data_IF_959346669819
#
_entry.id   IF_959346669819
#
_cell.length_a   1.000
_cell.length_b   1.000
_cell.length_c   1.000
_cell.angle_alpha   90.00
_cell.angle_beta   90.00
_cell.angle_gamma   90.00
#
_symmetry.space_group_name_H-M   'P 1'
#
loop_
_entity.id
_entity.type
_entity.pdbx_description
1 polymer ?
#
# COMPACT_ATOMS: atom_id res chain seq x y z
N UNK A 1 58.01 67.47 45.10
CA UNK A 1 59.17 67.35 45.07
C UNK A 1 58.80 66.19 43.75
N UNK A 2 59.45 66.34 42.96
CA UNK A 2 59.93 65.56 41.23
C UNK A 2 58.99 63.96 41.16
N UNK A 3 59.01 63.98 39.76
CA UNK A 3 59.40 64.46 38.39
C UNK A 3 58.79 63.16 37.75
N UNK A 4 57.82 62.79 36.63
CA UNK A 4 58.26 62.13 35.46
C UNK A 4 57.90 60.92 34.78
N UNK A 5 56.68 60.79 34.18
CA UNK A 5 56.48 60.30 32.93
C UNK A 5 57.27 58.71 32.63
N UNK A 6 57.03 57.61 32.63
CA UNK A 6 57.15 57.29 31.16
C UNK A 6 56.74 55.73 30.95
N UNK A 7 55.47 55.23 30.03
CA UNK A 7 55.39 53.72 29.46
C UNK A 7 55.38 52.59 29.78
N UNK A 8 54.04 52.05 29.88
CA UNK A 8 53.91 51.16 28.79
C UNK A 8 53.82 49.57 29.00
N UNK A 9 53.07 48.78 29.44
CA UNK A 9 52.81 47.54 29.14
C UNK A 9 51.88 46.50 28.95
N UNK A 10 50.87 46.04 28.37
CA UNK A 10 50.64 44.92 28.34
C UNK A 10 48.70 45.42 28.08
N UNK A 11 47.85 45.52 27.49
CA UNK A 11 46.27 44.79 27.48
C UNK A 11 46.38 43.56 27.84
N UNK A 12 45.02 43.48 28.87
CA UNK A 12 44.67 42.48 28.99
C UNK A 12 43.04 42.73 29.28
N UNK A 13 42.25 43.03 28.25
CA UNK A 13 40.62 42.98 27.71
C UNK A 13 39.98 41.52 28.29
N UNK A 14 39.88 41.20 29.46
CA UNK A 14 39.25 40.45 29.92
C UNK A 14 37.52 40.40 29.70
N UNK A 15 37.11 40.86 28.22
CA UNK A 15 35.55 41.29 28.22
C UNK A 15 34.48 39.82 28.85
N UNK A 16 33.94 39.76 29.98
CA UNK A 16 33.04 38.89 30.31
C UNK A 16 32.03 38.67 29.56
N UNK A 17 31.85 37.62 28.85
CA UNK A 17 31.13 36.78 28.63
C UNK A 17 29.78 36.72 29.16
N UNK A 18 29.09 37.62 29.21
CA UNK A 18 27.30 37.13 29.69
C UNK A 18 26.54 36.24 28.77
N UNK A 19 26.99 35.13 29.09
CA UNK A 19 26.15 33.85 28.60
C UNK A 19 24.46 34.11 28.55
N UNK A 20 23.66 34.77 27.75
CA UNK A 20 22.67 35.03 27.93
C UNK A 20 22.05 33.46 26.97
N UNK A 21 21.87 32.92 27.90
CA UNK A 21 21.32 30.86 27.72
C UNK A 21 20.06 31.62 26.68
N UNK A 22 19.64 31.64 25.69
CA UNK A 22 18.38 31.48 25.11
C UNK A 22 17.91 30.58 25.17
N UNK A 23 17.46 29.73 25.97
CA UNK A 23 16.42 28.92 25.64
C UNK A 23 15.45 28.37 24.74
N UNK A 24 16.01 28.14 23.59
CA UNK A 24 15.24 27.87 22.49
C UNK A 24 14.42 26.79 23.22
N UNK A 25 12.96 26.88 23.16
CA UNK A 25 12.11 26.04 23.72
C UNK A 25 11.64 25.83 22.33
N UNK A 26 11.59 24.64 22.56
CA UNK A 26 11.96 23.43 21.72
C UNK A 26 10.12 23.60 21.27
N UNK A 27 9.69 24.59 20.41
CA UNK A 27 8.27 24.60 19.66
C UNK A 27 7.93 23.40 18.71
N UNK A 28 7.80 22.34 19.10
CA UNK A 28 6.68 21.00 18.62
C UNK A 28 5.69 22.32 17.44
N UNK A 29 5.30 22.51 16.76
CA UNK A 29 4.23 23.12 15.96
C UNK A 29 3.27 22.15 16.48
N UNK A 30 2.09 23.16 17.35
CA UNK A 30 0.87 22.07 17.91
C UNK A 30 0.29 21.36 16.86
N UNK A 31 0.74 20.01 17.12
CA UNK A 31 -0.19 19.28 16.51
C UNK A 31 -1.74 19.11 16.75
N UNK A 32 -2.46 18.92 15.71
CA UNK A 32 -3.96 18.93 15.97
C UNK A 32 -4.45 18.02 17.49
N UNK A 33 -5.00 18.93 17.99
CA UNK A 33 -5.85 18.34 19.28
C UNK A 33 -6.80 17.06 18.63
N UNK A 34 -7.11 17.12 17.45
CA UNK A 34 -7.56 15.59 16.44
C UNK A 34 -6.86 15.01 15.69
N UNK A 35 -6.72 13.48 15.57
CA UNK A 35 -5.40 13.97 15.31
C UNK A 35 -5.54 13.44 13.32
N UNK A 36 -4.47 13.19 12.83
CA UNK A 36 -4.61 13.36 11.65
C UNK A 36 -5.67 12.69 10.94
N UNK A 37 -6.45 13.12 10.06
CA UNK A 37 -7.52 12.15 9.32
C UNK A 37 -7.38 11.61 8.28
N UNK A 38 -7.84 10.52 7.32
CA UNK A 38 -7.86 10.13 6.31
C UNK A 38 -8.84 10.52 5.39
N UNK A 39 -9.06 10.71 4.16
CA UNK A 39 -9.94 10.69 3.25
C UNK A 39 -10.10 9.73 3.17
N UNK A 40 -11.63 9.19 2.39
CA UNK A 40 -11.68 8.30 1.57
C UNK A 40 -13.76 8.96 0.92
N UNK A 41 -12.94 8.54 -0.47
CA UNK A 41 -14.01 8.54 -1.67
C UNK A 41 -14.74 7.51 -1.35
N UNK A 42 -16.09 7.95 -1.69
CA UNK A 42 -17.57 7.21 -1.60
C UNK A 42 -18.15 8.12 -2.57
N UNK A 43 -17.97 8.02 -4.03
CA UNK A 43 -19.47 8.31 -4.56
C UNK A 43 -21.26 7.76 -4.41
N UNK A 44 -21.07 6.72 -3.87
CA UNK A 44 -22.16 6.94 -4.00
C UNK A 44 -22.48 6.36 -2.03
N UNK A 45 -22.74 6.86 -0.97
CA UNK A 45 -22.52 7.10 0.11
C UNK A 45 -23.42 5.66 0.72
N UNK A 46 -24.48 4.67 -0.16
CA UNK A 46 -25.05 3.84 0.18
C UNK A 46 -24.74 3.30 -0.38
N UNK A 47 -23.75 3.05 -1.35
CA UNK A 47 -23.26 1.99 -2.16
C UNK A 47 -22.54 0.96 -1.20
N UNK A 48 -22.22 -0.05 -1.52
CA UNK A 48 -21.22 -1.40 -1.07
C UNK A 48 -19.89 -0.92 -0.56
N UNK A 49 -19.65 -0.81 0.57
CA UNK A 49 -18.43 -0.85 0.83
C UNK A 49 -17.73 -2.18 1.16
N UNK A 50 -16.59 -2.29 0.59
CA UNK A 50 -15.74 -3.36 0.62
C UNK A 50 -14.78 -3.07 1.75
N UNK A 51 -14.55 -4.06 2.75
CA UNK A 51 -13.91 -4.57 3.94
C UNK A 51 -14.00 -3.32 4.49
N UNK A 52 -15.19 -3.23 4.96
CA UNK A 52 -15.60 -1.78 6.01
C UNK A 52 -14.15 -1.40 6.66
N UNK A 53 -14.06 -2.48 7.75
CA UNK A 53 -13.05 -2.44 9.07
C UNK A 53 -11.75 -2.25 8.79
N UNK A 54 -11.37 -2.42 7.73
CA UNK A 54 -10.12 -2.24 6.76
C UNK A 54 -9.62 -0.84 7.55
N UNK A 55 -9.45 -0.21 6.36
CA UNK A 55 -9.29 1.43 7.07
C UNK A 55 -8.93 1.82 8.68
N UNK A 56 -10.03 1.94 9.21
CA UNK A 56 -9.61 2.18 11.01
C UNK A 56 -9.27 1.17 11.57
N UNK A 57 -9.19 -0.52 11.21
CA UNK A 57 -8.19 -0.98 12.11
C UNK A 57 -6.66 -1.13 11.70
N UNK A 58 -6.57 -0.44 10.24
CA UNK A 58 -5.22 -0.05 9.48
C UNK A 58 -4.77 0.95 10.51
N UNK A 59 -5.54 2.02 10.67
CA UNK A 59 -5.11 3.37 11.17
C UNK A 59 -4.94 3.44 12.80
N UNK A 60 -5.46 2.52 13.49
CA UNK A 60 -5.32 1.91 15.07
C UNK A 60 -4.32 1.08 15.00
N UNK A 61 -4.16 0.43 14.18
CA UNK A 61 -2.73 -0.03 14.35
C UNK A 61 -0.86 0.47 13.69
N UNK A 62 -1.65 1.45 13.33
CA UNK A 62 -0.61 2.63 13.47
C UNK A 62 -0.02 3.73 14.30
N UNK A 63 -1.77 3.77 15.01
CA UNK A 63 -1.59 4.53 16.40
C UNK A 63 -1.11 3.85 17.75
N UNK A 64 -1.31 2.12 17.44
CA UNK A 64 -0.39 1.28 18.12
C UNK A 64 1.29 1.12 17.84
N UNK A 65 1.77 1.30 16.74
CA UNK A 65 2.75 0.92 16.42
C UNK A 65 3.96 1.80 16.40
N UNK A 66 3.15 4.00 16.07
CA UNK A 66 3.84 4.34 15.56
C UNK A 66 3.72 5.77 16.72
N UNK A 67 4.39 6.63 16.16
CA UNK A 67 4.29 8.62 17.00
C UNK A 67 2.91 9.37 16.23
N UNK A 68 2.28 8.27 15.48
CA UNK A 68 1.28 9.07 14.89
C UNK A 68 0.01 8.73 15.43
N UNK A 69 -0.70 10.15 15.08
CA UNK A 69 -2.10 10.03 15.72
C UNK A 69 -3.11 10.77 14.78
N UNK A 70 -3.42 8.95 14.06
CA UNK A 70 -4.51 9.23 13.17
C UNK A 70 -5.80 8.99 13.94
N UNK A 71 -6.74 9.98 13.39
CA UNK A 71 -8.51 9.44 13.83
C UNK A 71 -8.95 8.31 12.87
N UNK A 72 -8.97 7.44 13.87
CA UNK A 72 -9.53 6.00 13.15
C UNK A 72 -10.53 5.73 12.25
N UNK A 73 -11.46 7.05 12.29
CA UNK A 73 -12.68 7.48 11.87
C UNK A 73 -11.96 7.77 10.00
N UNK A 74 -12.31 7.66 8.82
CA UNK A 74 -12.34 8.45 8.22
C UNK A 74 -12.98 9.36 7.85
N UNK A 75 -12.23 10.40 6.97
CA UNK A 75 -13.73 11.15 6.60
C UNK A 75 -14.01 11.07 5.19
N UNK A 76 -15.23 10.85 4.68
CA UNK A 76 -15.99 10.37 3.65
C UNK A 76 -16.13 11.53 2.65
N UNK A 77 -16.16 11.58 1.50
CA UNK A 77 -16.28 12.48 0.78
C UNK A 77 -16.79 12.07 -0.69
N UNK A 78 -17.85 12.60 -1.51
CA UNK A 78 -18.84 11.87 -2.35
C UNK A 78 -17.89 12.47 -4.05
N UNK A 79 -17.51 13.36 -3.65
CA UNK A 79 -16.70 14.51 -4.58
C UNK A 79 -15.21 15.00 -4.79
N UNK A 80 -14.44 14.61 -5.79
CA UNK A 80 -13.42 15.75 -5.37
C UNK A 80 -13.25 16.84 -5.78
N UNK A 81 -13.91 17.61 -5.98
CA UNK A 81 -14.20 18.83 -5.46
C UNK A 81 -13.97 19.74 -4.18
N UNK A 82 -14.51 18.68 -3.36
CA UNK A 82 -14.67 18.96 -1.73
C UNK A 82 -13.60 19.26 -1.66
N UNK A 83 -13.60 21.07 -1.15
CA UNK A 83 -12.60 21.51 -0.53
C UNK A 83 -11.20 20.90 0.17
N UNK A 84 -12.10 20.15 1.05
CA UNK A 84 -11.66 19.14 2.68
C UNK A 84 -10.60 18.39 1.75
N UNK A 85 -10.47 18.23 0.59
CA UNK A 85 -9.25 17.75 -0.06
C UNK A 85 -7.47 18.30 0.52
N UNK A 86 -8.06 19.85 0.35
CA UNK A 86 -6.72 20.34 0.58
C UNK A 86 -6.27 20.65 1.95
N UNK A 87 -7.19 20.08 2.79
CA UNK A 87 -6.85 19.71 4.48
C UNK A 87 -6.62 18.57 4.66
N UNK A 88 -6.06 17.43 3.87
CA UNK A 88 -5.56 15.96 4.46
C UNK A 88 -5.02 15.65 3.34
N UNK A 89 -3.77 15.16 3.67
CA UNK A 89 -2.31 14.87 3.18
C UNK A 89 -2.64 13.38 2.37
N UNK A 90 -3.51 12.80 2.58
CA UNK A 90 -3.31 11.42 1.88
C UNK A 90 -5.37 11.13 1.52
N UNK A 91 -5.82 10.86 0.37
CA UNK A 91 -6.87 10.53 -0.16
C UNK A 91 -6.70 9.35 -0.85
N UNK A 92 -7.44 8.26 -0.04
CA UNK A 92 -7.99 6.95 0.27
C UNK A 92 -9.06 6.13 -1.03
N UNK A 93 -8.85 5.86 -1.87
CA UNK A 93 -9.83 5.11 -2.85
C UNK A 93 -9.81 3.60 -2.78
N UNK A 94 -10.70 3.00 -2.29
CA UNK A 94 -10.95 1.24 -2.38
C UNK A 94 -11.52 1.77 -4.25
N UNK A 95 -11.55 1.24 -4.93
CA UNK A 95 -11.67 1.15 -6.52
C UNK A 95 -12.77 0.30 -6.20
N UNK A 96 -12.65 -0.85 -5.76
CA UNK A 96 -14.07 -1.91 -5.50
C UNK A 96 -15.32 -1.34 -5.20
N UNK A 97 -15.09 -0.14 -4.38
CA UNK A 97 -15.99 0.42 -3.57
C UNK A 97 -16.90 1.35 -4.57
N UNK A 98 -16.57 1.45 -5.54
CA UNK A 98 -16.90 2.84 -6.77
C UNK A 98 -17.66 2.02 -7.43
N UNK A 99 -19.44 2.85 -7.90
CA UNK A 99 -20.13 2.03 -8.74
C UNK A 99 -19.17 2.31 -10.07
N UNK A 100 -18.52 3.49 -10.72
CA UNK A 100 -17.07 3.57 -11.50
C UNK A 100 -16.43 4.21 -10.98
N UNK A 101 -15.32 4.52 -12.24
CA UNK A 101 -14.48 5.65 -11.90
C UNK A 101 -14.19 6.46 -12.88
N UNK A 102 -15.52 7.26 -13.27
CA UNK A 102 -16.28 8.21 -14.48
C UNK A 102 -15.95 9.54 -13.24
N UNK A 103 -15.58 10.66 -13.69
CA UNK A 103 -15.53 11.62 -13.18
C UNK A 103 -16.00 12.99 -13.54
N UNK A 104 -16.11 14.32 -13.14
CA UNK A 104 -16.29 15.16 -14.07
C UNK A 104 -14.78 15.93 -14.83
N UNK A 105 -14.95 16.95 -15.36
CA UNK A 105 -13.44 17.49 -15.82
C UNK A 105 -13.25 18.91 -14.39
N UNK A 106 -14.07 18.78 -13.75
CA UNK A 106 -13.54 19.81 -12.89
C UNK A 106 -13.24 19.21 -11.79
N UNK A 107 -13.73 17.79 -11.58
CA UNK A 107 -13.53 16.69 -10.56
C UNK A 107 -11.97 16.01 -10.96
N UNK A 108 -11.53 16.18 -11.79
CA UNK A 108 -10.41 15.62 -12.49
C UNK A 108 -9.20 16.35 -12.24
N UNK A 109 -9.47 18.09 -12.81
CA UNK A 109 -8.95 19.14 -12.38
C UNK A 109 -8.23 19.38 -10.74
N UNK A 110 -9.66 19.29 -10.36
CA UNK A 110 -9.01 19.48 -8.35
C UNK A 110 -8.38 17.91 -7.73
N UNK A 111 -8.64 16.97 -8.38
CA UNK A 111 -7.59 15.85 -8.05
C UNK A 111 -6.10 16.30 -8.60
N UNK A 112 -6.27 16.87 -9.62
CA UNK A 112 -4.51 16.87 -10.26
C UNK A 112 -3.96 18.22 -9.59
N UNK A 113 -4.50 18.94 -9.25
CA UNK A 113 -4.70 20.34 -8.48
C UNK A 113 -3.83 19.80 -6.60
N UNK A 114 -5.12 18.63 -6.33
CA UNK A 114 -4.28 17.85 -5.23
C UNK A 114 -2.96 17.75 -5.10
N UNK A 115 -2.60 16.65 -6.35
CA UNK A 115 -1.35 15.62 -6.51
C UNK A 115 -0.24 16.50 -6.49
N UNK A 116 -0.43 17.80 -7.61
CA UNK A 116 0.37 18.99 -7.78
C UNK A 116 0.71 20.02 -7.03
N UNK A 117 -0.08 19.55 -5.56
CA UNK A 117 0.04 20.53 -4.22
C UNK A 117 0.17 19.38 -3.18
N UNK A 118 1.26 18.09 -3.43
CA UNK A 118 1.52 17.63 -2.43
C UNK A 118 0.66 16.18 -2.19
N UNK A 119 -0.13 16.52 -2.39
CA UNK A 119 -1.56 15.45 -1.69
C UNK A 119 -1.17 13.91 -2.48
N UNK A 120 -0.98 13.02 -1.62
CA UNK A 120 -1.24 11.61 -2.01
C UNK A 120 -2.11 11.15 -2.08
N UNK A 121 -2.42 10.29 -3.66
CA UNK A 121 -4.07 9.39 -3.55
C UNK A 121 -3.10 7.81 -3.65
N UNK A 122 -3.92 6.87 -2.62
CA UNK A 122 -3.55 6.03 -3.00
C UNK A 122 -4.85 5.02 -3.44
N UNK A 123 -4.90 4.38 -4.03
CA UNK A 123 -5.84 3.05 -4.84
C UNK A 123 -5.84 2.45 -4.62
N UNK A 124 -6.26 1.25 -3.71
CA UNK A 124 -6.54 -0.14 -3.36
C UNK A 124 -7.66 -0.26 -4.28
N UNK A 125 -7.16 -2.01 -4.68
CA UNK A 125 -7.65 -2.57 -5.94
C UNK A 125 -7.83 -1.87 -7.71
N UNK A 126 -6.79 -0.93 -7.22
CA UNK A 126 -7.13 -0.26 -8.46
C UNK A 126 -5.92 -1.30 -9.66
N UNK A 127 -5.36 -2.20 -9.08
CA UNK A 127 -4.75 -3.47 -10.05
C UNK A 127 -5.91 -4.39 -9.68
N UNK A 128 -6.52 -4.82 -10.86
CA UNK A 128 -7.25 -5.72 -11.04
C UNK A 128 -7.19 -6.83 -11.68
N UNK A 129 -6.48 -8.26 -11.75
CA UNK A 129 -6.28 -9.58 -13.08
C UNK A 129 -7.60 -9.50 -13.52
N UNK A 130 -7.87 -9.83 -15.21
CA UNK A 130 -8.98 -9.46 -15.36
C UNK A 130 -10.20 -10.90 -15.41
N UNK A 131 -8.74 -12.25 -15.02
CA UNK A 131 -9.25 -13.29 -14.59
C UNK A 131 -10.62 -13.13 -13.67
N UNK A 132 -10.11 -12.27 -12.33
CA UNK A 132 -10.61 -12.48 -11.20
C UNK A 132 -12.35 -11.97 -11.38
N UNK A 133 -12.64 -11.23 -12.61
CA UNK A 133 -13.84 -10.52 -12.87
C UNK A 133 -14.59 -10.20 -11.30
N UNK A 134 -16.06 -10.44 -10.91
CA UNK A 134 -16.28 -10.08 -9.79
C UNK A 134 -16.32 -10.74 -8.70
N UNK A 135 -15.28 -11.73 -8.76
CA UNK A 135 -15.25 -12.13 -7.28
C UNK A 135 -14.02 -11.31 -6.74
N UNK A 136 -14.46 -10.67 -5.24
CA UNK A 136 -14.00 -9.52 -4.38
C UNK A 136 -13.26 -10.12 -3.65
N UNK A 137 -12.77 -11.32 -3.33
CA UNK A 137 -11.96 -12.61 -2.08
C UNK A 137 -11.12 -12.24 -2.48
N UNK A 138 -10.34 -12.13 -3.36
CA UNK A 138 -8.59 -12.39 -4.06
C UNK A 138 -8.02 -11.52 -4.44
N UNK A 139 -6.74 -11.55 -4.40
CA UNK A 139 -6.00 -10.95 -4.45
C UNK A 139 -4.52 -11.36 -5.72
N UNK A 140 -4.40 -10.51 -6.87
CA UNK A 140 -3.52 -10.96 -7.72
C UNK A 140 -2.25 -10.25 -7.73
N UNK A 141 -0.93 -10.49 -8.09
CA UNK A 141 -0.24 -9.51 -8.39
C UNK A 141 0.46 -9.46 -9.69
N UNK A 142 -0.68 -8.57 -10.00
CA UNK A 142 -0.57 -8.18 -11.55
C UNK A 142 0.08 -6.80 -11.60
N UNK A 143 0.83 -6.08 -12.44
CA UNK A 143 2.14 -5.59 -12.64
C UNK A 143 1.11 -4.19 -13.53
N UNK A 144 -0.01 -3.96 -13.99
CA UNK A 144 -0.51 -2.89 -14.24
C UNK A 144 -2.00 -2.73 -13.55
N UNK A 145 -2.21 -1.59 -13.73
CA UNK A 145 -3.62 -1.12 -13.32
C UNK A 145 -4.69 -1.56 -14.30
N UNK A 146 -5.70 -1.50 -13.52
CA UNK A 146 -7.03 -1.59 -13.97
C UNK A 146 -7.33 -1.32 -15.53
N UNK A 147 -7.93 -1.28 -16.21
CA UNK A 147 -8.40 -0.58 -17.40
C UNK A 147 -9.11 1.20 -16.83
N UNK A 148 -10.08 0.79 -15.62
CA UNK A 148 -11.14 2.15 -15.47
C UNK A 148 -10.01 2.97 -15.26
N UNK A 149 -8.91 2.59 -14.44
CA UNK A 149 -7.91 3.43 -13.51
C UNK A 149 -7.25 4.22 -14.28
N UNK A 150 -6.51 3.16 -15.47
CA UNK A 150 -5.94 3.74 -16.73
C UNK A 150 -6.54 4.95 -17.86
N UNK A 151 -7.52 4.91 -17.54
CA UNK A 151 -8.71 5.50 -18.41
C UNK A 151 -8.95 6.93 -17.77
N UNK A 152 -9.27 6.84 -16.41
CA UNK A 152 -9.39 8.15 -15.22
C UNK A 152 -8.30 8.71 -15.55
N UNK A 153 -7.41 8.00 -15.27
CA UNK A 153 -5.74 8.94 -15.12
C UNK A 153 -4.97 9.53 -16.50
N UNK A 154 -5.99 9.21 -17.46
CA UNK A 154 -5.42 9.87 -18.91
C UNK A 154 -6.29 11.04 -18.75
N UNK A 155 -7.59 11.33 -17.96
CA UNK A 155 -8.35 12.56 -17.82
C UNK A 155 -8.03 13.45 -17.36
N UNK A 156 -7.05 13.12 -15.97
CA UNK A 156 -5.81 13.35 -14.81
C UNK A 156 -5.10 14.61 -15.42
N UNK A 157 -3.78 13.24 -15.88
CA UNK A 157 -2.70 13.56 -16.37
C UNK A 157 -2.60 12.63 -17.90
N UNK A 158 -3.07 13.27 -19.08
CA UNK A 158 -2.44 12.54 -20.35
C UNK A 158 -1.40 11.94 -20.67
N UNK A 159 -0.39 13.09 -20.22
CA UNK A 159 1.35 12.59 -20.69
C UNK A 159 1.54 11.48 -19.48
N UNK A 160 0.85 11.16 -18.86
CA UNK A 160 1.70 10.39 -17.40
C UNK A 160 1.14 8.73 -18.08
N UNK A 161 1.78 8.08 -17.46
CA UNK A 161 0.98 6.45 -17.29
C UNK A 161 2.01 6.15 -16.02
N UNK A 162 1.20 4.57 -15.32
CA UNK A 162 1.00 4.02 -14.14
C UNK A 162 2.32 3.53 -14.74
N UNK A 163 3.83 3.37 -13.81
CA UNK A 163 4.86 2.80 -13.83
C UNK A 163 4.96 2.13 -13.00
N UNK A 164 5.20 0.22 -13.08
CA UNK A 164 5.67 -0.30 -11.99
C UNK A 164 6.57 0.24 -10.70
N UNK A 165 6.43 -0.59 -9.84
CA UNK A 165 7.60 0.12 -8.75
C UNK A 165 8.60 -0.59 -8.55
N UNK A 166 9.63 -0.42 -8.62
CA UNK A 166 10.99 -1.59 -8.47
C UNK A 166 11.12 -1.69 -6.76
N UNK A 167 11.15 -3.15 -6.73
CA UNK A 167 11.07 -3.79 -5.03
C UNK A 167 12.08 -3.27 -4.18
N UNK A 168 13.42 -2.39 -4.80
CA UNK A 168 13.85 -1.54 -4.52
C UNK A 168 13.11 -0.21 -3.74
N UNK A 169 12.11 0.20 -4.18
CA UNK A 169 11.37 1.37 -3.94
C UNK A 169 11.28 1.87 -2.13
N UNK A 170 11.60 2.79 -1.95
CA UNK A 170 11.54 3.22 -0.72
C UNK A 170 9.87 3.04 0.34
N UNK A 171 9.07 2.99 -0.51
CA UNK A 171 7.74 2.73 -0.09
C UNK A 171 7.44 1.34 0.98
N UNK A 172 8.60 0.56 0.22
CA UNK A 172 8.59 -1.26 0.51
C UNK A 172 8.97 -1.15 1.83
N UNK A 173 9.99 -0.40 2.39
CA UNK A 173 10.73 -0.33 3.20
C UNK A 173 10.87 0.89 4.15
N UNK A 174 10.19 1.71 4.11
CA UNK A 174 9.75 2.77 5.45
C UNK A 174 9.75 2.63 6.56
N UNK A 175 9.19 1.91 6.56
CA UNK A 175 9.26 1.40 8.29
C UNK A 175 9.25 -0.25 8.46
N UNK A 176 8.44 -0.84 7.94
CA UNK A 176 8.81 -2.39 7.51
C UNK A 176 9.40 -2.62 6.75
N UNK A 177 10.41 -3.72 6.77
CA UNK A 177 11.30 -4.14 6.04
C UNK A 177 11.46 -5.72 5.71
N UNK A 178 11.56 -6.43 4.88
CA UNK A 178 10.89 -7.51 4.36
C UNK A 178 9.64 -8.35 4.78
N UNK A 179 9.56 -9.32 4.42
CA UNK A 179 9.18 -9.96 5.50
C UNK A 179 8.21 -10.32 6.58
N UNK A 180 7.29 -10.73 7.19
CA UNK A 180 6.49 -11.11 8.56
C UNK A 180 7.74 -11.97 9.07
N UNK A 181 8.40 -12.10 10.34
CA UNK A 181 8.83 -13.19 10.93
C UNK A 181 7.64 -13.96 11.79
N UNK A 182 7.74 -15.29 11.84
CA UNK A 182 6.96 -15.66 12.85
C UNK A 182 6.83 -15.02 14.44
N UNK A 183 8.20 -14.68 14.74
CA UNK A 183 8.14 -13.97 16.23
C UNK A 183 7.37 -12.73 16.08
N UNK A 184 6.73 -12.22 15.27
CA UNK A 184 6.13 -10.74 15.12
C UNK A 184 4.75 -11.06 15.22
N UNK A 185 4.36 -12.10 14.58
CA UNK A 185 3.18 -12.18 14.99
C UNK A 185 2.08 -12.12 16.23
N UNK A 186 1.05 -11.31 16.86
CA UNK A 186 0.86 -11.22 17.50
C UNK A 186 0.09 -12.22 17.57
N UNK A 187 -0.37 -13.28 18.12
CA UNK A 187 -1.11 -15.02 18.20
C UNK A 187 -0.95 -15.66 19.11
N UNK A 188 -2.08 -16.30 19.43
CA UNK A 188 -2.13 -17.16 20.79
C UNK A 188 -1.13 -18.13 21.30
N UNK A 189 -0.39 -18.69 22.09
CA UNK A 189 0.44 -19.73 22.32
C UNK A 189 -0.22 -21.00 21.31
N UNK A 190 -1.49 -20.89 21.31
CA UNK A 190 -2.26 -22.94 21.04
C UNK A 190 -2.34 -22.41 19.19
N UNK A 191 -2.00 -21.12 18.92
CA UNK A 191 -2.34 -20.65 17.62
C UNK A 191 -1.24 -21.45 16.60
N UNK A 192 -1.00 -22.27 15.73
CA UNK A 192 0.26 -22.25 14.98
C UNK A 192 0.69 -21.36 14.34
N UNK A 193 1.50 -21.31 13.73
CA UNK A 193 3.14 -20.71 13.21
C UNK A 193 3.14 -21.48 11.40
N UNK A 194 3.50 -20.68 10.62
CA UNK A 194 3.84 -20.67 9.32
C UNK A 194 4.88 -21.91 9.41
N UNK A 195 4.88 -22.59 8.63
CA UNK A 195 6.21 -23.24 8.35
C UNK A 195 6.88 -23.12 7.57
N UNK A 196 8.44 -23.55 8.10
CA UNK A 196 9.58 -23.34 7.45
C UNK A 196 9.37 -22.99 5.91
N UNK A 197 8.83 -24.46 5.37
CA UNK A 197 8.66 -24.83 3.93
C UNK A 197 7.74 -23.61 3.18
N UNK A 198 7.07 -23.32 4.06
CA UNK A 198 5.71 -22.54 3.50
C UNK A 198 6.58 -21.19 3.24
N UNK A 199 7.06 -20.89 4.42
CA UNK A 199 7.87 -19.66 4.49
C UNK A 199 8.67 -19.28 3.39
N UNK A 200 9.82 -20.29 2.79
CA UNK A 200 10.00 -20.45 1.60
C UNK A 200 9.48 -20.23 0.76
N UNK A 201 8.39 -20.38 0.57
CA UNK A 201 7.75 -20.61 -1.15
C UNK A 201 7.14 -19.15 -1.05
N UNK A 202 6.56 -18.52 0.19
CA UNK A 202 6.04 -17.36 0.25
C UNK A 202 7.50 -16.17 -0.16
N UNK A 203 8.94 -16.52 0.28
CA UNK A 203 9.84 -15.43 0.05
C UNK A 203 10.05 -15.55 -1.33
N UNK A 204 10.30 -16.92 -2.11
CA UNK A 204 10.35 -17.38 -3.29
C UNK A 204 9.69 -16.98 -4.82
N UNK A 205 8.54 -17.02 -4.32
CA UNK A 205 7.25 -17.30 -5.73
C UNK A 205 6.76 -16.11 -5.01
N UNK A 206 5.76 -15.70 -3.51
CA UNK A 206 4.52 -15.28 -3.74
C UNK A 206 4.95 -13.74 -3.76
N UNK A 207 5.41 -13.11 -2.27
CA UNK A 207 6.11 -11.66 -2.06
C UNK A 207 7.45 -11.71 -1.69
N UNK A 208 8.29 -12.06 -2.71
CA UNK A 208 9.49 -11.62 -2.87
C UNK A 208 10.54 -10.37 -2.24
N UNK A 209 11.32 -10.59 -1.59
CA UNK A 209 11.87 -9.12 -0.95
C UNK A 209 10.76 -8.78 0.07
N UNK A 210 9.51 -9.36 0.10
CA UNK A 210 8.36 -8.71 1.29
C UNK A 210 7.55 -7.02 0.57
N UNK A 211 7.74 -7.71 -0.49
CA UNK A 211 6.84 -6.95 -1.60
C UNK A 211 5.69 -6.65 -2.44
N UNK A 212 5.04 -6.25 -3.14
CA UNK A 212 3.72 -6.69 -3.75
C UNK A 212 3.75 -6.02 -4.75
N UNK A 213 3.03 -5.86 -6.17
CA UNK A 213 2.66 -5.24 -7.02
C UNK A 213 2.43 -4.37 -6.93
N UNK A 214 2.81 -3.00 -7.06
CA UNK A 214 2.22 -1.74 -6.49
C UNK A 214 2.66 -0.97 -8.33
N UNK A 215 1.79 -0.11 -8.87
CA UNK A 215 1.97 0.97 -9.99
C UNK A 215 2.02 2.43 -9.16
N UNK A 216 2.66 3.64 -9.92
CA UNK A 216 2.25 4.48 -9.41
C UNK A 216 2.77 5.48 -10.60
N UNK A 217 2.43 6.85 -10.03
CA UNK A 217 2.47 8.01 -11.48
C UNK A 217 3.44 8.99 -10.22
N UNK A 218 4.23 9.36 -11.13
CA UNK A 218 4.52 10.77 -10.60
C UNK A 218 4.61 12.07 -10.64
N UNK A 219 4.33 13.15 -10.06
CA UNK A 219 4.12 14.45 -10.18
C UNK A 219 5.17 15.35 -9.54
N UNK A 220 5.45 15.96 -10.15
CA UNK A 220 7.28 16.96 -9.94
C UNK A 220 8.27 16.22 -9.11
N UNK A 221 8.47 14.78 -10.24
CA UNK A 221 9.14 13.94 -9.12
C UNK A 221 9.02 13.15 -8.42
N UNK A 222 7.73 13.35 -7.11
CA UNK A 222 7.53 12.63 -6.16
C UNK A 222 6.71 11.95 -6.97
N UNK A 223 6.77 10.47 -6.10
CA UNK A 223 5.47 9.38 -6.15
C UNK A 223 4.27 10.11 -5.45
N UNK A 224 3.02 10.58 -5.90
CA UNK A 224 1.67 11.08 -5.54
C UNK A 224 0.85 10.29 -5.82
N UNK A 225 0.64 9.28 -6.73
CA UNK A 225 -0.45 7.89 -6.96
C UNK A 225 -0.01 6.71 -6.54
N UNK A 226 -0.73 5.71 -6.27
CA UNK A 226 -0.14 4.45 -6.18
C UNK A 226 -1.64 3.53 -6.46
N UNK A 227 -1.10 2.72 -7.08
CA UNK A 227 -2.16 1.86 -7.38
C UNK A 227 -1.68 0.27 -6.82
N UNK A 228 -2.35 -0.09 -5.88
CA UNK A 228 -2.49 -1.75 -5.72
C UNK A 228 -3.14 -2.72 -6.08
N UNK A 229 -3.01 -4.23 -6.07
CA UNK A 229 -4.25 -5.11 -5.84
C UNK A 229 -4.74 -4.72 -4.37
N UNK A 230 -5.95 -5.62 -4.35
CA UNK A 230 -6.57 -5.62 -2.50
C UNK A 230 -5.48 -6.07 -1.93
N UNK A 231 -5.44 -4.57 -1.17
CA UNK A 231 -4.62 -5.43 0.47
C UNK A 231 -5.43 -4.56 0.89
N UNK A 232 -6.39 -3.92 1.40
CA UNK A 232 -7.71 -3.90 2.21
C UNK A 232 -8.40 -5.44 2.98
N UNK A 233 -8.07 -6.18 2.52
CA UNK A 233 -8.58 -7.49 2.45
C UNK A 233 -7.65 -7.94 3.71
N UNK A 234 -6.37 -7.76 3.95
CA UNK A 234 -5.71 -7.79 5.03
C UNK A 234 -5.49 -6.86 6.33
N UNK A 235 -6.37 -5.69 6.43
CA UNK A 235 -6.17 -4.80 7.43
C UNK A 235 -7.62 -5.24 8.47
N UNK A 236 -8.34 -6.07 8.11
CA UNK A 236 -9.68 -5.66 8.61
C UNK A 236 -9.65 -6.59 10.33
N UNK A 237 -9.83 -6.03 11.43
CA UNK A 237 -10.08 -6.69 12.61
C UNK A 237 -11.55 -6.35 12.87
N UNK A 238 -12.45 -7.66 13.27
CA UNK A 238 -13.76 -7.47 13.76
C UNK A 238 -13.64 -6.81 15.38
N UNK A 239 -14.60 -6.95 16.26
CA UNK A 239 -14.77 -5.75 17.53
C UNK A 239 -14.00 -6.75 18.24
N UNK A 240 -13.78 -8.08 18.73
CA UNK A 240 -12.78 -9.28 19.59
C UNK A 240 -11.58 -8.34 18.60
N UNK A 241 -10.57 -7.95 17.82
CA UNK A 241 -9.74 -7.88 17.06
C UNK A 241 -9.33 -9.14 16.46
N UNK A 242 -10.17 -10.01 15.97
CA UNK A 242 -9.69 -11.13 15.18
C UNK A 242 -9.57 -10.51 13.45
N UNK A 243 -8.62 -11.10 12.90
CA UNK A 243 -8.55 -10.58 11.76
C UNK A 243 -9.63 -10.94 10.50
N UNK A 244 -9.99 -10.11 9.81
CA UNK A 244 -11.01 -10.56 9.42
C UNK A 244 -10.69 -9.86 7.81
N UNK A 245 -11.84 -10.71 6.95
CA UNK A 245 -11.99 -12.00 6.41
C UNK A 245 -10.55 -12.75 6.34
N UNK A 246 -11.04 -14.01 6.49
CA UNK A 246 -9.86 -15.33 6.52
C UNK A 246 -9.24 -15.05 4.98
N UNK A 247 -8.32 -15.24 4.98
CA UNK A 247 -6.95 -15.34 3.71
C UNK A 247 -6.36 -16.53 3.53
N UNK A 248 -6.96 -17.20 2.29
CA UNK A 248 -6.05 -17.97 1.78
C UNK A 248 -4.64 -17.98 0.51
N UNK A 249 -4.02 -18.90 0.84
CA UNK A 249 -2.48 -18.95 -0.08
C UNK A 249 -2.87 -19.74 -1.42
N UNK A 250 -3.57 -19.02 -2.47
CA UNK A 250 -3.07 -19.35 -3.81
C UNK A 250 -1.59 -19.50 -4.28
N UNK A 251 -1.38 -20.97 -4.41
CA UNK A 251 -0.18 -21.79 -4.59
C UNK A 251 0.23 -22.02 -6.48
N UNK A 252 0.91 -22.00 -6.94
CA UNK A 252 1.36 -22.62 -8.32
C UNK A 252 2.19 -23.95 -7.97
N UNK A 253 1.62 -24.83 -8.54
CA UNK A 253 2.28 -26.41 -8.34
C UNK A 253 2.51 -26.73 -9.38
N UNK A 254 3.29 -27.69 -9.56
CA UNK A 254 4.32 -28.12 -10.82
C UNK A 254 4.15 -30.00 -10.03
N UNK A 255 4.13 -31.18 -10.92
CA UNK A 255 4.15 -32.28 -10.57
C UNK A 255 4.93 -32.96 -11.84
N UNK A 256 5.37 -34.33 -11.53
CA UNK A 256 5.60 -34.98 -13.28
C UNK A 256 4.68 -35.03 -13.99
N UNK A 257 4.79 -34.75 -15.24
CA UNK A 257 4.34 -34.60 -16.53
C UNK A 257 2.86 -33.43 -16.77
N UNK A 258 2.97 -32.51 -15.97
CA UNK A 258 2.12 -31.69 -15.57
C UNK A 258 2.09 -30.78 -17.13
N UNK A 259 3.34 -30.03 -17.79
CA UNK A 259 3.60 -29.79 -18.61
C UNK A 259 2.68 -30.50 -20.06
N UNK A 260 3.12 -31.97 -19.74
CA UNK A 260 2.41 -32.29 -20.69
C UNK A 260 1.14 -32.90 -20.95
N UNK A 261 0.47 -33.27 -19.56
CA UNK A 261 -0.80 -33.49 -19.23
C UNK A 261 -1.70 -32.22 -19.00
N UNK A 262 -1.23 -30.99 -18.95
CA UNK A 262 -1.86 -29.61 -19.43
C UNK A 262 -2.37 -29.29 -20.51
N UNK A 263 -1.72 -29.36 -21.35
CA UNK A 263 -1.07 -28.96 -22.71
C UNK A 263 -1.88 -29.77 -23.28
N UNK A 264 -2.43 -30.81 -22.90
CA UNK A 264 -3.77 -32.26 -23.70
C UNK A 264 -5.09 -32.14 -23.11
N UNK A 265 -5.11 -31.30 -21.97
CA UNK A 265 -6.09 -31.37 -21.04
C UNK A 265 -7.48 -30.44 -21.62
N UNK A 266 -8.35 -30.91 -21.84
CA UNK A 266 -9.65 -30.35 -22.10
C UNK A 266 -10.00 -29.47 -21.09
N UNK A 267 -10.49 -28.40 -21.72
CA UNK A 267 -10.52 -26.93 -20.34
C UNK A 267 -12.18 -25.86 -20.81
N UNK A 268 -12.89 -25.54 -20.37
CA UNK A 268 -13.84 -25.17 -20.79
C UNK A 268 -14.11 -23.49 -20.07
N UNK A 269 -12.82 -22.51 -19.96
CA UNK A 269 -12.96 -21.50 -19.76
C UNK A 269 -12.43 -20.71 -20.53
N UNK A 270 -12.03 -19.59 -20.32
CA UNK A 270 -11.00 -18.65 -21.12
C UNK A 270 -9.57 -18.26 -20.51
N UNK A 271 -8.78 -17.82 -21.61
CA UNK A 271 -7.77 -17.53 -21.36
C UNK A 271 -7.23 -16.18 -20.91
N UNK A 272 -6.79 -16.02 -19.69
CA UNK A 272 -5.83 -14.23 -19.56
C UNK A 272 -4.83 -13.92 -19.27
N UNK A 273 -4.07 -12.94 -20.20
CA UNK A 273 -2.93 -12.52 -20.32
C UNK A 273 -2.64 -11.90 -18.93
N UNK A 274 -1.74 -12.03 -17.83
CA UNK A 274 -1.33 -11.48 -16.90
C UNK A 274 0.14 -10.66 -16.67
N UNK A 275 0.28 -9.85 -16.88
CA UNK A 275 1.74 -8.84 -16.66
C UNK A 275 2.34 -9.22 -15.53
N UNK A 276 3.60 -9.84 -15.83
CA UNK A 276 4.66 -10.14 -14.66
C UNK A 276 5.37 -9.00 -14.65
N UNK A 277 6.43 -8.93 -13.39
CA UNK A 277 7.15 -7.34 -12.98
C UNK A 277 8.07 -7.33 -14.20
N UNK A 278 8.66 -8.09 -14.69
CA UNK A 278 9.80 -8.73 -15.97
C UNK A 278 8.96 -8.67 -16.80
N UNK A 279 7.87 -7.87 -17.57
CA UNK A 279 7.15 -7.52 -18.88
C UNK A 279 6.36 -8.60 -19.39
N UNK A 280 6.98 -10.10 -19.16
CA UNK A 280 6.19 -10.90 -19.83
C UNK A 280 4.87 -11.32 -18.72
N UNK A 281 4.56 -12.10 -19.86
CA UNK A 281 3.20 -12.61 -19.82
C UNK A 281 2.80 -13.87 -19.28
N UNK A 282 2.49 -14.14 -18.42
CA UNK A 282 1.73 -15.14 -17.80
C UNK A 282 0.39 -15.55 -18.41
N UNK A 283 -0.19 -16.99 -19.08
CA UNK A 283 -1.38 -16.79 -19.69
C UNK A 283 -2.39 -18.02 -18.51
N UNK A 284 -3.05 -17.26 -18.37
CA UNK A 284 -4.38 -17.66 -16.81
C UNK A 284 -5.42 -18.15 -17.67
N UNK A 285 -5.72 -19.67 -17.29
CA UNK A 285 -6.78 -20.77 -17.95
C UNK A 285 -7.93 -20.35 -16.06
N UNK A 286 -8.98 -19.37 -17.04
CA UNK A 286 -10.32 -19.56 -16.08
C UNK A 286 -11.64 -19.66 -16.30
N UNK A 287 -12.25 -20.38 -15.46
CA UNK A 287 -13.82 -20.17 -16.05
C UNK A 287 -14.32 -18.64 -15.44
N UNK A 288 -14.85 -18.36 -15.75
CA UNK A 288 -16.05 -17.05 -15.56
C UNK A 288 -16.71 -17.29 -14.01
N UNK A 289 -15.96 -16.59 -12.85
CA UNK A 289 -17.10 -16.91 -11.66
C UNK A 289 -16.20 -18.28 -11.18
N UNK A 290 -15.27 -18.78 -11.54
CA UNK A 290 -13.99 -19.76 -10.78
C UNK A 290 -12.73 -19.01 -10.52
N UNK A 291 -12.62 -19.68 -9.59
CA UNK A 291 -10.90 -19.48 -9.48
C UNK A 291 -10.61 -20.30 -10.31
N UNK A 292 -8.99 -19.48 -11.36
CA UNK A 292 -8.13 -19.90 -12.09
C UNK A 292 -7.47 -21.56 -11.92
N UNK A 293 -7.75 -22.27 -12.62
CA UNK A 293 -7.18 -23.67 -12.47
C UNK A 293 -6.06 -23.68 -13.05
N UNK A 294 -4.83 -23.12 -13.92
CA UNK A 294 -3.47 -22.96 -14.72
C UNK A 294 -3.18 -22.47 -14.64
N UNK A 295 -1.66 -22.08 -15.13
CA UNK A 295 -0.94 -21.36 -15.51
C UNK A 295 -0.23 -21.49 -16.32
N UNK A 296 0.42 -20.82 -17.82
CA UNK A 296 1.35 -21.10 -18.39
C UNK A 296 2.46 -20.31 -18.21
N UNK A 297 3.20 -19.94 -17.68
CA UNK A 297 4.81 -19.03 -17.72
C UNK A 297 4.95 -18.91 -19.12
N UNK A 298 5.75 -17.44 -19.27
CA UNK A 298 6.48 -17.32 -20.36
C UNK A 298 7.40 -18.45 -21.04
N UNK A 299 8.33 -19.42 -19.57
CA UNK A 299 9.42 -20.07 -20.37
C UNK A 299 8.18 -21.30 -20.77
N UNK A 300 7.30 -21.62 -20.72
CA UNK A 300 6.33 -22.60 -21.76
C UNK A 300 5.99 -23.86 -20.47
N UNK A 301 6.16 -23.16 -19.24
CA UNK A 301 6.25 -24.28 -18.26
C UNK A 301 4.57 -23.97 -17.31
N UNK A 302 3.73 -25.46 -16.94
CA UNK A 302 2.55 -25.39 -16.49
C UNK A 302 2.55 -25.64 -15.54
N UNK A 303 1.46 -24.92 -14.34
CA UNK A 303 1.38 -25.17 -13.44
C UNK A 303 -0.25 -25.27 -12.72
N UNK A 304 -0.28 -25.80 -12.27
CA UNK A 304 -1.87 -25.66 -11.65
C UNK A 304 -1.84 -24.84 -10.18
N UNK A 305 -3.15 -23.90 -9.80
CA UNK A 305 -3.12 -23.41 -8.90
C UNK A 305 -3.96 -24.45 -8.16
N UNK A 306 -3.18 -23.98 -6.91
CA UNK A 306 -3.95 -24.75 -5.30
C UNK A 306 -4.08 -23.48 -4.57
N UNK A 307 -5.30 -24.14 -3.73
CA UNK A 307 -5.59 -22.84 -2.60
C UNK A 307 -5.21 -23.83 -1.23
N UNK A 308 -4.62 -23.03 -0.54
CA UNK A 308 -4.58 -23.34 1.04
C UNK A 308 -5.15 -22.07 2.01
N UNK A 309 -5.77 -22.82 2.56
CA UNK A 309 -6.59 -21.94 3.92
C UNK A 309 -6.14 -22.80 5.44
N UNK A 310 -5.98 -21.77 5.82
CA UNK A 310 -5.56 -22.04 7.54
C UNK A 310 -5.33 -20.65 8.07
N UNK A 311 -5.60 -20.94 9.59
CA UNK A 311 -5.09 -19.98 10.22
C UNK A 311 -3.64 -18.99 10.85
N UNK A 312 -2.92 -20.02 10.82
CA UNK A 312 -1.94 -19.64 10.44
C UNK A 312 -1.27 -18.69 9.13
N UNK A 313 -1.63 -19.35 7.84
CA UNK A 313 -2.04 -18.55 6.66
C UNK A 313 -2.41 -17.59 6.47
N UNK A 314 -4.16 -17.34 7.51
CA UNK A 314 -4.66 -16.39 7.57
C UNK A 314 -4.05 -15.00 8.12
N UNK A 315 -3.19 -15.54 9.70
CA UNK A 315 -2.43 -15.00 10.60
C UNK A 315 -1.38 -14.00 9.75
N UNK A 316 -0.63 -14.89 9.45
CA UNK A 316 0.56 -14.01 8.32
C UNK A 316 0.54 -13.29 7.09
N UNK A 317 -1.13 -13.59 6.94
CA UNK A 317 -1.16 -12.40 5.21
C UNK A 317 -1.41 -11.15 5.80
N UNK A 318 -2.55 -11.16 6.69
CA UNK A 318 -3.07 -10.31 7.40
C UNK A 318 -1.94 -9.40 8.15
N UNK A 319 -0.52 -10.23 8.96
CA UNK A 319 -0.08 -9.42 8.61
C UNK A 319 1.40 -8.55 7.75
N UNK A 320 1.59 -9.35 6.65
CA UNK A 320 2.12 -9.19 5.58
C UNK A 320 1.46 -7.63 4.99
N UNK A 321 -0.36 -7.92 4.56
CA UNK A 321 -0.94 -6.50 3.99
C UNK A 321 -1.04 -5.64 4.82
N UNK A 322 -0.79 -5.99 6.35
CA UNK A 322 -1.20 -4.75 7.31
C UNK A 322 0.21 -3.70 7.23
N UNK A 323 1.87 -4.49 7.40
CA UNK A 323 2.65 -3.83 7.09
C UNK A 323 2.54 -3.02 5.71
N UNK A 324 2.21 -3.91 4.89
CA UNK A 324 2.15 -3.11 3.56
C UNK A 324 1.76 -1.29 3.37
N UNK A 325 0.39 -2.00 3.99
CA UNK A 325 -0.62 -0.59 4.56
C UNK A 325 0.60 0.19 4.67
N UNK A 326 0.63 0.19 6.43
CA UNK A 326 1.56 0.94 7.02
C UNK A 326 2.43 1.85 6.27
N UNK A 327 3.10 1.13 5.80
CA UNK A 327 4.57 1.42 4.71
C UNK A 327 3.84 2.52 3.46
N UNK A 328 2.82 2.41 3.25
CA UNK A 328 2.31 3.29 2.24
C UNK A 328 1.85 4.60 2.66
N UNK A 329 1.09 4.72 4.16
CA UNK A 329 0.58 5.59 4.31
C UNK A 329 2.09 6.35 4.86
N UNK A 330 2.55 5.70 5.90
CA UNK A 330 3.89 6.71 5.95
C UNK A 330 4.61 6.72 5.45
N UNK A 331 5.10 6.56 3.98
CA UNK A 331 5.70 6.97 3.42
C UNK A 331 5.03 8.28 2.53
N UNK A 332 3.36 8.00 2.12
CA UNK A 332 2.92 9.32 1.74
C UNK A 332 3.03 10.78 2.97
N UNK A 333 3.05 10.38 4.11
CA UNK A 333 3.32 11.50 4.92
C UNK A 333 4.78 11.77 5.10
N UNK A 334 6.05 11.46 5.08
CA UNK A 334 7.61 11.66 4.86
C UNK A 334 7.89 12.20 3.59
N UNK A 335 6.99 11.93 2.53
CA UNK A 335 8.12 12.35 1.60
C UNK A 335 6.87 13.42 0.23
#
# INVERSE_FOLDING_TARGET
MNKNSSILLCLLFGFGLFKTDILAQDSKPPMPEDGLRIMQLMKNPNGVRRYPDALPSLLRMMNEQTWAKFDTDPLFISELTDERIFENPILYINCDDQTNLEFTAEENQALRRYMELGGFVYLDAGIKASFLGADLGHSYAAWEERPEVRDWFKEVFPEKAFIPLDRSHDLFRVFFKGLPKNADLKIEASQKRLPETVLSFVEQEKWPQGTYSFVGIKVKGRLACVASPICAMGWGRDEFGNWIPPISFRIRESAENFDENLKLASFTGGTFEVSREDGLKDIIYSEQGQRPAWVQEPNGRWRIFKYYSGEEISNYAHSFYARLGMNVFLYALLN
#
